data_IF_342214504599
#
_entry.id   IF_342214504599
#
_cell.length_a   1.000
_cell.length_b   1.000
_cell.length_c   1.000
_cell.angle_alpha   90.00
_cell.angle_beta   90.00
_cell.angle_gamma   90.00
#
_symmetry.space_group_name_H-M   'P 1'
#
loop_
_entity.id
_entity.type
_entity.pdbx_description
1 polymer ?
#
# COMPACT_ATOMS: atom_id res chain seq x y z
N UNK A 1 -6.33 -8.32 0.19
CA UNK A 1 -6.30 -9.14 1.44
C UNK A 1 -7.49 -8.48 2.01
N UNK A 2 -7.02 -8.94 3.45
CA UNK A 2 -7.65 -7.88 4.00
C UNK A 2 -7.01 -6.17 4.92
N UNK A 3 -7.61 -5.43 4.61
CA UNK A 3 -7.18 -4.39 5.24
C UNK A 3 -5.96 -4.60 6.46
N UNK A 4 -5.85 -5.25 7.65
CA UNK A 4 -4.63 -6.01 8.23
C UNK A 4 -3.41 -6.47 7.68
N UNK A 5 -3.82 -7.20 6.70
CA UNK A 5 -2.73 -7.83 6.25
C UNK A 5 -2.14 -7.20 5.57
N UNK A 6 -2.67 -6.04 4.70
CA UNK A 6 -1.87 -5.17 3.96
C UNK A 6 -1.33 -3.97 4.45
N UNK A 7 -1.89 -3.82 5.90
CA UNK A 7 -0.62 -2.84 6.80
C UNK A 7 0.56 -3.86 7.20
N UNK A 8 0.29 -5.32 7.30
CA UNK A 8 1.61 -6.39 7.66
C UNK A 8 2.46 -6.32 6.39
N UNK A 9 1.87 -6.43 5.47
CA UNK A 9 2.79 -6.38 4.28
C UNK A 9 3.82 -4.76 4.19
N UNK A 10 3.02 -3.84 4.47
CA UNK A 10 3.76 -2.81 4.60
C UNK A 10 5.06 -2.44 5.50
N UNK A 11 4.63 -2.59 7.06
CA UNK A 11 5.67 -2.78 8.33
C UNK A 11 6.34 -3.81 7.75
N UNK A 12 6.13 -4.83 7.31
CA UNK A 12 7.02 -6.37 7.09
C UNK A 12 8.18 -5.21 5.71
N UNK A 13 7.52 -4.76 4.78
CA UNK A 13 9.05 -4.49 3.62
C UNK A 13 8.75 -2.90 3.61
N UNK A 14 8.67 -2.22 5.17
CA UNK A 14 9.21 -0.84 5.95
C UNK A 14 10.45 -1.49 6.65
N UNK A 15 10.18 -2.30 7.48
CA UNK A 15 11.45 -2.96 8.09
C UNK A 15 12.65 -3.36 7.06
N UNK A 16 12.38 -4.10 6.19
CA UNK A 16 13.10 -4.46 5.37
C UNK A 16 14.39 -3.25 4.94
N UNK A 17 13.10 -2.30 4.74
CA UNK A 17 14.06 -0.66 4.02
C UNK A 17 14.56 -0.26 5.02
N UNK A 18 14.14 -0.51 6.37
CA UNK A 18 14.77 0.85 7.39
C UNK A 18 16.21 -0.17 7.53
N UNK A 19 16.34 -2.43 7.64
CA UNK A 19 17.21 -2.69 7.97
C UNK A 19 18.65 -2.71 6.55
N UNK A 20 17.97 -2.13 5.41
CA UNK A 20 19.23 -2.17 4.64
C UNK A 20 19.74 -0.88 4.05
N UNK A 21 18.52 -0.04 4.06
CA UNK A 21 19.16 1.58 3.24
C UNK A 21 19.10 2.63 4.89
N UNK A 22 18.68 2.02 5.99
CA UNK A 22 18.76 3.07 7.03
C UNK A 22 17.06 3.51 7.77
N UNK A 23 17.26 3.63 9.07
CA UNK A 23 16.07 4.53 9.48
C UNK A 23 16.33 5.61 9.10
N UNK A 24 14.91 6.63 8.85
CA UNK A 24 15.25 8.43 8.96
C UNK A 24 15.46 8.64 10.69
N UNK A 25 15.97 9.63 10.19
CA UNK A 25 17.50 10.42 11.40
C UNK A 25 15.84 11.03 12.11
N UNK A 26 15.81 10.61 13.49
CA UNK A 26 14.91 10.78 14.15
C UNK A 26 13.61 10.29 14.72
N UNK A 27 13.08 10.55 15.90
CA UNK A 27 12.02 9.61 16.01
C UNK A 27 10.39 10.72 15.35
N UNK A 28 10.64 11.67 15.21
CA UNK A 28 9.56 12.27 14.90
C UNK A 28 9.49 11.83 13.03
N UNK A 29 10.52 11.87 12.44
CA UNK A 29 10.38 11.71 11.41
C UNK A 29 10.20 10.14 10.46
N UNK A 30 10.35 9.19 12.17
CA UNK A 30 10.05 7.64 12.05
C UNK A 30 8.78 7.27 12.16
N UNK A 31 8.26 7.79 12.79
CA UNK A 31 6.68 8.30 13.14
C UNK A 31 6.15 8.48 12.07
N UNK A 32 6.45 9.48 11.37
CA UNK A 32 5.90 10.13 10.47
C UNK A 32 6.03 9.09 8.99
N UNK A 33 7.27 8.33 9.08
CA UNK A 33 7.69 7.39 7.89
C UNK A 33 6.76 6.28 8.50
N UNK A 34 6.81 5.62 9.40
CA UNK A 34 5.43 4.55 9.93
C UNK A 34 4.13 4.78 9.30
N UNK A 35 3.72 6.38 9.49
CA UNK A 35 2.52 6.56 9.42
C UNK A 35 1.85 6.82 7.90
N UNK A 36 3.16 7.02 7.23
CA UNK A 36 2.70 7.13 5.66
C UNK A 36 2.84 5.93 4.77
N UNK A 37 3.75 5.04 5.46
CA UNK A 37 3.83 3.61 5.13
C UNK A 37 2.69 2.74 5.34
N UNK A 38 1.45 2.90 6.61
CA UNK A 38 0.11 3.26 6.60
C UNK A 38 -0.63 3.60 5.65
N UNK A 39 -0.52 4.60 5.70
CA UNK A 39 -1.40 5.68 4.70
C UNK A 39 -1.16 4.96 2.96
N UNK A 40 0.16 4.39 2.75
CA UNK A 40 0.30 4.19 1.10
C UNK A 40 -0.59 3.17 1.13
N UNK A 41 -0.42 2.05 2.25
CA UNK A 41 -1.31 0.50 2.18
C UNK A 41 -2.66 0.26 2.35
N UNK A 42 -3.43 1.65 2.46
CA UNK A 42 -4.46 1.28 2.89
C UNK A 42 -5.29 2.19 1.68
N UNK A 43 -4.99 3.30 1.29
CA UNK A 43 -5.43 4.33 0.40
C UNK A 43 -5.93 3.53 -0.87
N UNK A 44 -5.01 2.18 -1.68
CA UNK A 44 -6.01 1.59 -2.10
C UNK A 44 -7.42 1.31 -2.37
N UNK A 45 -7.38 1.02 -0.90
CA UNK A 45 -8.73 -0.11 -0.52
C UNK A 45 -9.95 0.91 -0.20
N UNK A 46 -9.75 2.48 -0.37
CA UNK A 46 -11.03 3.61 -0.27
C UNK A 46 -11.85 2.75 -1.50
N UNK A 47 -11.20 2.78 -2.05
CA UNK A 47 -12.51 2.61 -3.47
C UNK A 47 -13.31 1.48 -3.24
N UNK A 48 -13.06 0.46 -2.50
CA UNK A 48 -13.89 -1.11 -2.12
C UNK A 48 -14.76 -0.47 -1.49
N UNK A 49 -16.32 -0.73 -2.06
CA UNK A 49 -17.61 0.21 -1.12
C UNK A 49 -17.49 -0.81 0.40
N UNK A 50 -17.02 -1.90 0.39
CA UNK A 50 -17.12 -2.65 1.78
C UNK A 50 -16.07 -2.72 2.66
N UNK A 51 -14.81 -2.26 2.19
CA UNK A 51 -14.07 -2.15 3.03
C UNK A 51 -14.10 -1.32 3.84
N UNK A 52 -13.24 -1.52 5.55
CA UNK A 52 -13.56 -1.06 6.71
C UNK A 52 -12.73 0.42 6.91
N UNK A 53 -12.19 0.61 5.56
CA UNK A 53 -11.32 1.98 5.56
C UNK A 53 -12.57 3.18 5.04
N UNK A 54 -12.95 2.59 4.14
CA UNK A 54 -13.74 3.36 3.25
C UNK A 54 -15.21 3.66 4.05
N UNK A 55 -16.00 2.83 4.89
CA UNK A 55 -16.52 2.96 5.93
C UNK A 55 -16.42 3.66 7.15
N UNK A 56 -15.44 3.79 7.01
CA UNK A 56 -14.57 5.18 8.25
C UNK A 56 -14.44 6.82 7.56
N UNK A 57 -14.46 6.25 6.21
CA UNK A 57 -13.99 7.58 5.51
C UNK A 57 -14.48 7.64 4.37
N UNK A 58 -16.30 7.98 5.00
CA UNK A 58 -16.73 8.00 3.12
C UNK A 58 -16.78 9.03 2.05
N UNK A 59 -16.36 10.15 2.79
CA UNK A 59 -16.09 10.81 1.85
C UNK A 59 -15.04 11.24 0.65
N UNK A 60 -13.99 10.58 1.40
CA UNK A 60 -12.74 10.17 0.85
C UNK A 60 -12.74 9.25 -0.23
N UNK A 61 -13.86 8.36 -0.07
CA UNK A 61 -14.18 6.54 -0.66
C UNK A 61 -14.90 7.20 -1.84
N UNK A 62 -16.01 7.86 -1.27
CA UNK A 62 -16.58 8.53 -2.62
C UNK A 62 -16.00 9.86 -3.58
N UNK A 63 -15.13 10.45 -3.00
CA UNK A 63 -14.10 11.01 -3.70
C UNK A 63 -13.18 10.14 -4.95
N UNK A 64 -12.66 8.98 -4.40
CA UNK A 64 -11.97 8.19 -5.19
C UNK A 64 -12.52 7.50 -6.25
N UNK A 65 -13.47 7.15 -5.65
CA UNK A 65 -14.64 6.41 -6.30
C UNK A 65 -15.29 7.02 -7.66
N UNK A 66 -15.26 8.10 -7.81
CA UNK A 66 -15.69 9.37 -8.88
C UNK A 66 -14.62 9.33 -10.16
N UNK A 67 -13.81 8.40 -9.70
CA UNK A 67 -12.56 8.39 -10.54
C UNK A 67 -12.03 6.86 -10.89
N UNK A 68 -12.89 5.35 -9.71
CA UNK A 68 -12.76 4.43 -10.01
C UNK A 68 -13.71 3.71 -10.00
N UNK A 69 -14.55 3.09 -10.74
CA UNK A 69 -15.92 2.67 -10.80
C UNK A 69 -15.90 1.07 -10.25
N UNK A 70 -15.08 0.30 -9.80
CA UNK A 70 -14.55 -1.28 -9.50
C UNK A 70 -13.37 -1.42 -9.52
N UNK A 71 -12.64 -1.03 -8.19
CA UNK A 71 -11.38 -1.87 -7.80
C UNK A 71 -10.77 -1.24 -8.73
N UNK A 72 -10.31 -0.50 -9.45
CA UNK A 72 -9.84 0.28 -10.48
C UNK A 72 -8.78 0.69 -10.65
N UNK A 73 -8.62 1.97 -11.09
CA UNK A 73 -7.40 2.41 -10.94
C UNK A 73 -6.47 2.76 -9.64
N UNK A 74 -6.94 2.55 -9.06
CA UNK A 74 -5.79 2.76 -7.52
C UNK A 74 -5.27 1.64 -6.97
N UNK A 75 -5.81 0.33 -7.44
CA UNK A 75 -5.07 -1.14 -8.12
C UNK A 75 -4.12 -1.50 -9.15
N UNK A 76 -3.90 -0.26 -9.44
CA UNK A 76 -2.70 -0.05 -10.89
C UNK A 76 -2.13 0.27 -10.56
N UNK A 77 -0.48 -0.12 -10.91
CA UNK A 77 0.89 0.47 -11.24
C UNK A 77 1.09 1.70 -11.56
N UNK A 78 0.47 2.37 -12.58
CA UNK A 78 0.56 3.75 -12.55
C UNK A 78 0.36 4.86 -11.81
N UNK A 79 -0.66 4.80 -10.90
CA UNK A 79 -0.98 5.41 -9.95
C UNK A 79 -0.15 5.86 -9.11
N UNK A 80 0.69 4.52 -8.44
CA UNK A 80 1.95 4.71 -7.47
C UNK A 80 3.03 5.27 -8.16
N UNK A 81 2.90 5.00 -9.56
CA UNK A 81 4.02 5.46 -10.38
C UNK A 81 4.02 7.15 -10.94
N UNK A 82 2.84 7.62 -10.66
CA UNK A 82 3.01 9.11 -11.13
C UNK A 82 3.15 9.84 -10.06
N UNK A 83 2.72 9.11 -8.98
CA UNK A 83 2.83 9.64 -6.92
C UNK A 83 3.94 9.72 -6.90
N UNK A 84 5.29 8.67 -7.25
CA UNK A 84 6.75 8.96 -7.54
C UNK A 84 7.26 9.67 -7.99
N UNK A 85 6.38 10.21 -9.35
CA UNK A 85 7.10 10.75 -10.44
C UNK A 85 6.92 12.30 -9.70
N UNK A 86 6.28 12.91 -9.15
CA UNK A 86 5.43 13.84 -8.89
C UNK A 86 6.06 14.03 -7.91
N UNK A 87 6.44 13.06 -6.91
CA UNK A 87 6.85 13.08 -5.69
C UNK A 87 8.27 13.26 -5.69
N UNK A 88 9.34 12.72 -6.41
CA UNK A 88 10.33 12.74 -7.09
C UNK A 88 11.30 13.81 -7.81
N UNK A 89 10.70 14.38 -8.44
CA UNK A 89 10.68 15.49 -9.79
C UNK A 89 10.33 16.83 -9.24
N UNK A 90 9.01 16.90 -8.90
CA UNK A 90 7.94 18.00 -8.93
C UNK A 90 8.20 19.10 -7.32
N UNK A 91 7.67 17.47 -6.38
CA UNK A 91 7.45 18.69 -4.93
C UNK A 91 8.73 18.49 -4.33
N UNK A 92 9.85 18.23 -4.19
CA UNK A 92 11.16 18.49 -3.53
C UNK A 92 11.73 20.45 -3.58
N UNK A 93 10.49 20.61 -5.35
CA UNK A 93 11.18 22.49 -5.82
C UNK A 93 10.25 23.09 -4.90
N UNK A 94 8.89 22.39 -4.58
CA UNK A 94 7.62 22.94 -4.10
C UNK A 94 7.70 23.02 -2.79
N UNK A 95 8.13 22.27 -1.83
CA UNK A 95 7.93 21.93 -0.49
C UNK A 95 9.43 21.21 0.34
N UNK A 96 10.13 21.63 1.06
CA UNK A 96 10.65 21.00 1.70
C UNK A 96 10.73 20.00 2.71
N UNK A 97 10.08 19.20 2.16
CA UNK A 97 9.48 18.01 3.10
C UNK A 97 10.48 16.76 2.70
N UNK A 98 11.00 15.62 3.82
CA UNK A 98 11.83 14.86 4.32
C UNK A 98 11.04 13.59 2.57
N UNK A 99 11.85 12.87 2.37
CA UNK A 99 11.99 11.93 0.97
C UNK A 99 11.81 10.93 1.53
N UNK A 100 11.93 10.70 2.77
CA UNK A 100 11.53 9.47 3.63
C UNK A 100 9.98 9.27 3.74
N UNK A 101 9.30 9.98 3.94
CA UNK A 101 7.84 9.97 4.30
C UNK A 101 7.22 10.10 2.71
N UNK A 102 7.63 10.06 1.62
CA UNK A 102 7.05 9.35 0.21
C UNK A 102 7.60 8.11 0.43
N UNK A 103 8.88 8.14 0.18
CA UNK A 103 9.21 6.50 0.01
C UNK A 103 8.75 5.73 1.06
N UNK A 104 8.08 5.65 2.49
CA UNK A 104 7.29 5.25 3.43
C UNK A 104 6.30 4.74 2.57
N UNK A 105 5.48 6.05 2.28
CA UNK A 105 4.17 6.10 1.16
C UNK A 105 4.51 4.90 0.33
N UNK A 106 5.10 5.44 -0.58
CA UNK A 106 5.48 3.69 -1.85
C UNK A 106 5.91 2.59 -1.81
N UNK A 107 6.23 2.63 -0.65
CA UNK A 107 6.74 1.05 -0.03
C UNK A 107 5.82 0.47 0.05
N UNK A 108 3.90 1.01 1.10
CA UNK A 108 3.01 0.90 1.31
C UNK A 108 2.12 0.80 0.43
N UNK A 109 1.73 1.48 -0.54
CA UNK A 109 0.90 1.29 -1.78
C UNK A 109 1.51 -0.03 -2.35
N UNK A 110 3.22 0.10 -2.64
CA UNK A 110 3.47 -1.08 -3.64
C UNK A 110 3.28 -2.54 -2.79
N UNK A 111 3.33 -2.72 -1.23
CA UNK A 111 3.02 -3.54 -1.03
C UNK A 111 1.54 -3.88 -0.76
N UNK A 112 0.91 -2.96 -0.75
CA UNK A 112 -0.42 -3.16 -1.02
C UNK A 112 -0.58 -4.22 -2.25
N UNK A 113 -0.24 -3.29 -3.48
CA UNK A 113 -0.52 -4.52 -4.78
C UNK A 113 0.28 -5.40 -4.67
N UNK A 114 1.56 -5.46 -4.69
CA UNK A 114 1.86 -6.97 -4.32
C UNK A 114 1.33 -8.23 -3.59
N UNK A 115 0.61 -7.68 -2.83
CA UNK A 115 -0.02 -8.62 -1.59
C UNK A 115 -1.60 -9.12 -2.21
N UNK A 116 -2.06 -8.08 -2.87
CA UNK A 116 -3.55 -8.63 -3.29
C UNK A 116 -3.02 -9.23 -5.15
N UNK A 117 -2.02 -9.31 -5.52
CA UNK A 117 -1.84 -9.72 -7.12
C UNK A 117 -0.98 -11.45 -6.25
N UNK A 118 -1.04 -11.66 -5.34
CA UNK A 118 -0.70 -13.04 -4.82
C UNK A 118 -2.16 -13.68 -4.28
N UNK A 119 -3.00 -13.07 -4.17
CA UNK A 119 -4.43 -13.56 -4.12
C UNK A 119 -5.19 -14.22 -5.15
N UNK A 120 -6.37 -15.01 -5.03
CA UNK A 120 -7.18 -15.60 -5.83
C UNK A 120 -7.82 -14.48 -6.73
N UNK A 121 -8.32 -13.35 -6.30
CA UNK A 121 -8.83 -12.18 -6.92
C UNK A 121 -8.28 -11.64 -7.65
N UNK A 122 -6.80 -11.58 -7.35
CA UNK A 122 -5.93 -10.71 -7.94
C UNK A 122 -6.10 -9.27 -8.19
N UNK A 123 -5.53 -8.76 -9.14
CA UNK A 123 -5.46 -7.47 -9.71
C UNK A 123 -5.35 -7.23 -11.19
N UNK A 124 -5.98 -6.02 -11.96
CA UNK A 124 -5.13 -5.72 -13.30
C UNK A 124 -4.58 -4.71 -13.17
N UNK A 125 -2.84 -5.18 -13.09
CA UNK A 125 -1.68 -3.96 -13.00
C UNK A 125 -1.74 -3.15 -13.81
N UNK A 126 -2.54 -3.18 -14.86
CA UNK A 126 -1.80 -2.22 -16.09
C UNK A 126 -3.91 -1.52 -16.84
N UNK A 127 -4.44 -1.41 -15.85
CA UNK A 127 -5.86 -1.04 -15.69
C UNK A 127 -5.49 0.51 -16.13
N UNK A 128 -6.11 0.97 -16.93
CA UNK A 128 -7.25 0.62 -17.90
C UNK A 128 -6.29 0.15 -19.09
N UNK A 129 -5.04 0.32 -19.17
CA UNK A 129 -4.63 0.17 -20.98
C UNK A 129 -4.93 -1.22 -21.30
N UNK A 130 -5.08 -2.43 -19.98
CA UNK A 130 -5.31 -4.05 -19.92
C UNK A 130 -6.34 -4.17 -18.90
N UNK A 131 -7.15 -5.32 -19.27
CA UNK A 131 -7.51 -5.81 -18.39
C UNK A 131 -7.46 -7.21 -18.12
N UNK A 132 -5.99 -7.62 -18.48
CA UNK A 132 -5.30 -8.59 -18.18
C UNK A 132 -5.22 -8.87 -16.25
N UNK A 133 -5.69 -9.63 -16.11
CA UNK A 133 -5.32 -9.90 -14.36
C UNK A 133 -4.16 -10.60 -13.91
N UNK A 134 -3.64 -10.33 -13.14
CA UNK A 134 -2.75 -10.89 -12.23
C UNK A 134 -3.04 -11.72 -10.78
N UNK A 135 -3.03 -13.02 -10.74
CA UNK A 135 -3.37 -13.74 -9.61
C UNK A 135 -2.98 -15.34 -9.01
N UNK A 136 -2.77 -15.05 -7.56
CA UNK A 136 -2.28 -16.19 -6.76
C UNK A 136 -3.07 -16.97 -6.23
N UNK A 137 -2.88 -17.69 -5.34
CA UNK A 137 -3.69 -18.75 -5.10
C UNK A 137 -4.13 -18.28 -3.19
N UNK A 138 -3.78 -17.40 -2.85
CA UNK A 138 -4.12 -17.02 -1.12
C UNK A 138 -5.87 -16.50 -1.08
N UNK A 139 -6.40 -17.30 -0.88
CA UNK A 139 -7.96 -16.69 -0.47
C UNK A 139 -8.36 -16.00 0.32
N UNK A 140 -8.61 -14.74 0.62
CA UNK A 140 -8.70 -13.39 1.08
C UNK A 140 -9.54 -14.04 2.60
N UNK A 141 -9.29 -14.18 3.28
CA UNK A 141 -9.86 -14.51 4.93
C UNK A 141 -9.82 -15.52 5.08
N UNK A 142 -8.96 -16.54 4.31
CA UNK A 142 -8.84 -17.79 4.10
C UNK A 142 -7.40 -18.10 5.35
N UNK A 143 -7.07 -19.72 5.47
CA UNK A 143 -6.30 -20.25 6.47
C UNK A 143 -4.82 -19.85 5.48
N UNK A 144 -4.81 -19.86 4.87
CA UNK A 144 -3.16 -19.46 3.60
C UNK A 144 -2.82 -17.62 4.30
N UNK A 145 -3.95 -16.61 4.36
CA UNK A 145 -3.36 -15.46 4.58
C UNK A 145 -3.31 -15.27 6.13
N UNK A 146 -3.76 -16.16 7.28
CA UNK A 146 -3.71 -15.75 8.53
C UNK A 146 -2.23 -16.45 8.43
N UNK A 147 -2.00 -17.54 7.66
CA UNK A 147 -0.44 -17.69 7.61
C UNK A 147 0.55 -17.23 7.53
N UNK A 148 0.45 -16.35 5.97
CA UNK A 148 1.21 -15.27 5.70
C UNK A 148 0.93 -14.11 7.16
N UNK A 149 0.08 -13.84 7.48
CA UNK A 149 0.10 -12.85 8.31
C UNK A 149 0.84 -13.31 9.81
N UNK A 150 0.97 -14.34 10.04
CA UNK A 150 1.60 -15.14 11.21
C UNK A 150 2.92 -14.86 11.14
N UNK A 151 3.26 -15.30 9.59
CA UNK A 151 5.08 -15.54 9.30
C UNK A 151 5.56 -14.28 9.26
N UNK A 152 4.66 -12.90 9.01
CA UNK A 152 5.32 -11.57 9.12
C UNK A 152 5.03 -10.75 10.33
N UNK A 153 4.11 -11.36 11.13
CA UNK A 153 4.67 -11.32 13.06
C UNK A 153 5.92 -11.69 13.70
N UNK A 154 5.92 -13.21 13.05
CA UNK A 154 6.96 -13.82 13.59
C UNK A 154 8.11 -13.04 12.73
N UNK A 155 8.62 -12.94 11.73
CA UNK A 155 9.65 -11.91 11.14
C UNK A 155 10.04 -10.94 11.95
N UNK A 156 9.04 -9.78 12.28
CA UNK A 156 8.85 -8.59 12.63
C UNK A 156 9.28 -8.61 14.29
N UNK A 157 8.92 -9.95 15.16
CA UNK A 157 9.33 -10.18 16.14
C UNK A 157 10.97 -10.41 16.79
N UNK A 158 11.52 -11.09 15.35
CA UNK A 158 13.08 -11.57 15.19
C UNK A 158 13.80 -10.58 15.04
N UNK A 159 13.81 -9.70 13.97
CA UNK A 159 14.34 -8.73 13.25
C UNK A 159 13.77 -7.22 13.20
#
# INVERSE_FOLDING_TARGET
>A
MLGTTHILFAVLFGSIYVKYIGAPEGLLLQIFFAATLILGAMLPDLDAKNSTISKQHPMASKAIRAFSDHRGIMHSVFIPAIIFLITYYVLPKLIDLPTELFVGFLIGYASHLASDVITINGLELFHPFSSYRLRGFIRTGGKLELLVASLIVVYLIIF
#
